data_IF_033649188404
#
_entry.id   IF_033649188404
#
_cell.length_a   1.000
_cell.length_b   1.000
_cell.length_c   1.000
_cell.angle_alpha   90.00
_cell.angle_beta   90.00
_cell.angle_gamma   90.00
#
_symmetry.space_group_name_H-M   'P 1'
#
loop_
_entity.id
_entity.type
_entity.pdbx_description
1 polymer ?
#
# COMPACT_ATOMS: atom_id res chain seq x y z
N UNK A 1 21.27 11.50 -28.09
CA UNK A 1 19.66 10.94 -28.72
C UNK A 1 19.47 9.51 -28.32
N UNK A 2 20.38 8.69 -28.97
CA UNK A 2 20.14 6.94 -28.40
C UNK A 2 20.08 6.47 -27.07
N UNK A 3 21.14 7.10 -26.43
CA UNK A 3 21.26 7.29 -24.57
C UNK A 3 20.18 7.19 -23.82
N UNK A 4 19.18 8.51 -24.20
CA UNK A 4 17.74 8.95 -23.55
C UNK A 4 17.09 8.00 -23.84
N UNK A 5 16.86 7.62 -24.99
CA UNK A 5 15.65 6.43 -25.43
C UNK A 5 16.12 4.84 -24.72
N UNK A 6 17.57 4.77 -24.85
CA UNK A 6 17.79 3.60 -24.17
C UNK A 6 17.30 3.35 -22.27
N UNK A 7 17.86 4.40 -21.97
CA UNK A 7 17.34 4.61 -20.92
C UNK A 7 16.14 4.45 -20.22
N UNK A 8 15.08 5.39 -21.32
CA UNK A 8 13.31 5.69 -21.05
C UNK A 8 13.29 3.65 -20.94
N UNK A 9 13.98 2.62 -22.13
CA UNK A 9 13.40 1.68 -22.29
C UNK A 9 13.73 0.92 -20.83
N UNK A 10 15.37 0.92 -20.33
CA UNK A 10 15.50 0.60 -19.21
C UNK A 10 14.53 0.63 -18.26
N UNK A 11 14.50 1.62 -17.81
CA UNK A 11 13.60 2.44 -16.61
C UNK A 11 12.38 1.52 -17.28
N UNK A 12 11.65 1.67 -18.10
CA UNK A 12 10.34 0.72 -18.40
C UNK A 12 10.39 -0.32 -17.80
N UNK A 13 11.34 -1.09 -18.42
CA UNK A 13 11.55 -2.64 -18.36
C UNK A 13 11.23 -2.99 -16.58
N UNK A 14 12.28 -1.96 -15.65
CA UNK A 14 12.54 -1.86 -13.86
C UNK A 14 10.81 -1.97 -13.75
N UNK A 15 10.45 -0.68 -14.15
CA UNK A 15 8.98 -0.65 -13.59
C UNK A 15 7.87 -2.00 -14.43
N UNK A 16 8.39 -2.15 -14.66
CA UNK A 16 7.41 -3.56 -15.58
C UNK A 16 7.75 -4.51 -14.61
N UNK A 17 9.24 -5.03 -14.23
CA UNK A 17 9.64 -5.94 -12.81
C UNK A 17 9.26 -5.81 -12.03
N UNK A 18 8.86 -4.30 -11.30
CA UNK A 18 8.91 -3.95 -10.14
C UNK A 18 7.23 -4.59 -9.82
N UNK A 19 6.21 -4.05 -11.13
CA UNK A 19 5.26 -4.22 -11.38
C UNK A 19 4.30 -5.59 -10.74
N UNK A 20 5.07 -6.69 -11.45
CA UNK A 20 5.02 -8.42 -10.96
C UNK A 20 5.91 -8.69 -9.60
N UNK A 21 6.57 -8.26 -9.19
CA UNK A 21 7.66 -8.92 -8.68
C UNK A 21 7.08 -8.54 -7.12
N UNK A 22 6.86 -7.19 -6.68
CA UNK A 22 6.53 -6.70 -5.87
C UNK A 22 4.84 -7.02 -5.12
N UNK A 23 3.62 -7.11 -5.79
CA UNK A 23 3.01 -8.17 -5.18
C UNK A 23 3.38 -9.36 -4.75
N UNK A 24 3.61 -10.25 -5.40
CA UNK A 24 4.45 -11.41 -4.94
C UNK A 24 5.35 -11.64 -3.68
N UNK A 25 6.14 -10.55 -3.83
CA UNK A 25 6.53 -10.30 -2.61
C UNK A 25 5.80 -9.99 -1.34
N UNK A 26 4.89 -9.06 -0.97
CA UNK A 26 4.16 -8.61 -0.25
C UNK A 26 3.55 -9.88 0.16
N UNK A 27 3.04 -10.81 -0.66
CA UNK A 27 1.86 -11.72 -0.18
C UNK A 27 2.69 -13.09 0.64
N UNK A 28 4.44 -13.43 -0.02
CA UNK A 28 5.12 -14.02 0.25
C UNK A 28 5.40 -13.62 1.80
N UNK A 29 5.78 -12.20 2.12
CA UNK A 29 6.62 -11.78 3.21
C UNK A 29 5.59 -12.03 4.58
N UNK A 30 4.22 -11.52 4.00
CA UNK A 30 2.91 -11.68 4.95
C UNK A 30 2.57 -13.20 5.29
N UNK A 31 2.78 -14.31 4.27
CA UNK A 31 2.61 -15.14 5.11
C UNK A 31 3.62 -15.79 5.53
N UNK A 32 4.94 -15.32 5.49
CA UNK A 32 6.08 -16.06 6.13
C UNK A 32 5.78 -15.57 8.04
N UNK A 33 5.61 -13.70 8.06
CA UNK A 33 5.30 -13.52 9.25
C UNK A 33 4.06 -14.43 10.13
N UNK A 34 3.22 -14.41 9.22
CA UNK A 34 1.88 -14.93 10.04
C UNK A 34 2.50 -16.10 10.46
N UNK A 35 2.91 -17.04 9.39
CA UNK A 35 3.52 -18.61 9.93
C UNK A 35 4.40 -18.12 10.89
N UNK A 36 5.73 -17.44 11.20
CA UNK A 36 6.09 -17.42 12.39
C UNK A 36 5.62 -16.73 13.62
N UNK A 37 4.88 -16.13 13.28
CA UNK A 37 3.76 -15.49 14.23
C UNK A 37 3.23 -16.34 15.01
N UNK A 38 2.41 -17.10 14.56
CA UNK A 38 1.39 -18.32 15.10
C UNK A 38 2.55 -19.55 15.93
N UNK A 39 3.77 -19.64 14.94
CA UNK A 39 4.27 -20.63 15.36
C UNK A 39 5.42 -20.48 16.49
N UNK A 40 5.46 -19.07 17.10
CA UNK A 40 6.26 -18.56 18.13
C UNK A 40 5.37 -18.25 19.57
N UNK A 41 3.89 -17.91 18.99
CA UNK A 41 2.97 -17.86 20.16
C UNK A 41 1.72 -19.21 20.37
N UNK A 42 2.54 -20.65 19.81
CA UNK A 42 2.02 -21.63 19.84
C UNK A 42 0.27 -21.41 19.76
N UNK A 43 -0.07 -20.88 19.06
CA UNK A 43 -1.47 -20.94 19.23
C UNK A 43 -2.06 -19.57 17.94
N UNK A 44 -3.21 -19.32 17.49
CA UNK A 44 -4.21 -18.54 16.70
C UNK A 44 -4.47 -17.36 17.44
N UNK A 45 -3.37 -16.29 17.56
CA UNK A 45 -3.62 -15.32 18.09
C UNK A 45 -4.75 -14.19 16.92
N UNK A 46 -6.33 -13.96 17.68
CA UNK A 46 -7.36 -13.43 17.20
C UNK A 46 -6.87 -11.77 16.83
N UNK A 47 -6.52 -11.12 17.51
CA UNK A 47 -6.35 -9.68 17.30
C UNK A 47 -4.93 -9.97 15.95
N UNK A 48 -4.09 -11.16 15.88
CA UNK A 48 -3.12 -10.80 14.40
C UNK A 48 -4.00 -11.28 12.80
N UNK A 49 -4.56 -12.64 13.48
CA UNK A 49 -5.88 -13.22 12.33
C UNK A 49 -6.68 -11.67 11.87
N UNK A 50 -7.05 -11.08 12.57
CA UNK A 50 -8.24 -9.88 12.50
C UNK A 50 -7.07 -8.42 11.91
N UNK A 51 -6.07 -8.49 12.08
CA UNK A 51 -5.10 -7.55 11.12
C UNK A 51 -4.80 -8.01 10.21
N UNK A 52 -4.72 -9.23 9.87
CA UNK A 52 -3.96 -10.09 8.70
C UNK A 52 -5.68 -10.03 7.39
N UNK A 53 -6.55 -10.36 7.98
CA UNK A 53 -7.53 -10.31 7.18
C UNK A 53 -8.16 -8.95 6.64
N UNK A 54 -7.95 -7.96 7.69
CA UNK A 54 -8.37 -6.62 7.06
C UNK A 54 -7.64 -6.31 6.48
N UNK A 55 -6.12 -6.70 5.70
CA UNK A 55 -4.98 -6.03 5.12
C UNK A 55 -5.34 -6.47 3.88
N UNK A 56 -5.83 -7.71 3.75
CA UNK A 56 -6.40 -8.63 3.01
C UNK A 56 -7.48 -8.26 1.81
N UNK A 57 -8.29 -8.10 2.80
CA UNK A 57 -9.85 -7.76 2.42
C UNK A 57 -9.74 -5.79 1.64
N UNK A 58 -8.93 -5.14 2.65
CA UNK A 58 -8.57 -3.73 1.71
C UNK A 58 -7.27 -3.88 0.68
N UNK A 59 -6.88 -4.88 0.75
CA UNK A 59 -5.85 -4.78 -0.81
C UNK A 59 -7.05 -5.20 -1.61
N UNK A 60 -8.14 -6.29 -1.38
CA UNK A 60 -9.10 -6.50 -2.63
C UNK A 60 -9.48 -5.68 -2.94
N UNK A 61 -10.16 -4.48 -1.87
CA UNK A 61 -11.08 -3.65 -2.34
C UNK A 61 -10.18 -2.67 -3.28
N UNK A 62 -9.07 -2.01 -2.92
CA UNK A 62 -8.20 -1.56 -3.68
C UNK A 62 -8.24 -2.16 -5.23
N UNK A 63 -7.84 -3.47 -5.29
CA UNK A 63 -7.96 -4.45 -6.67
C UNK A 63 -9.15 -4.03 -7.21
N UNK A 64 -10.30 -4.46 -6.73
CA UNK A 64 -11.39 -4.78 -7.42
C UNK A 64 -11.92 -3.54 -7.91
N UNK A 65 -11.77 -2.60 -7.09
CA UNK A 65 -12.12 -0.85 -7.33
C UNK A 65 -11.64 -0.46 -8.42
N UNK A 66 -9.84 -0.93 -8.80
CA UNK A 66 -8.91 -0.20 -9.60
C UNK A 66 -9.58 -0.90 -10.89
N UNK A 67 -9.76 -2.12 -11.23
CA UNK A 67 -10.55 -3.01 -11.69
C UNK A 67 -12.00 -2.62 -12.65
N UNK A 68 -12.93 -2.40 -11.68
CA UNK A 68 -13.74 -1.73 -12.12
C UNK A 68 -14.05 -0.28 -12.14
N UNK A 69 -13.53 0.54 -12.45
CA UNK A 69 -13.10 1.84 -12.72
C UNK A 69 -13.05 2.28 -13.96
N UNK A 70 -14.64 2.28 -14.55
CA UNK A 70 -14.71 2.34 -15.97
C UNK A 70 -14.61 4.51 -16.46
N UNK A 71 -13.78 4.65 -17.17
CA UNK A 71 -14.65 5.78 -17.34
C UNK A 71 -15.13 6.00 -18.50
N UNK A 72 -16.33 6.78 -18.65
CA UNK A 72 -17.36 7.25 -20.21
C UNK A 72 -16.73 7.73 -20.71
N UNK A 73 -16.37 6.91 -22.01
CA UNK A 73 -15.63 7.69 -23.08
C UNK A 73 -16.65 8.36 -23.67
N UNK A 74 -16.53 9.59 -23.97
CA UNK A 74 -17.63 10.19 -25.00
C UNK A 74 -16.84 10.27 -26.55
N UNK A 75 -17.39 9.53 -27.50
CA UNK A 75 -17.42 9.63 -28.84
C UNK A 75 -17.82 11.03 -29.29
N UNK A 76 -17.34 12.27 -28.57
CA UNK A 76 -17.23 13.48 -29.00
C UNK A 76 -16.67 13.85 -30.02
N UNK A 77 -17.37 13.75 -30.97
CA UNK A 77 -16.70 14.45 -32.60
C UNK A 77 -16.45 16.03 -31.54
N UNK A 78 -15.94 17.19 -32.19
CA UNK A 78 -15.55 18.00 -31.66
C UNK A 78 -16.88 19.20 -32.14
N UNK A 79 -17.59 18.81 -32.47
CA UNK A 79 -18.82 19.46 -32.50
C UNK A 79 -20.03 19.34 -31.64
N UNK A 80 -19.50 19.19 -30.15
CA UNK A 80 -20.55 18.98 -29.51
C UNK A 80 -20.42 19.99 -28.16
N UNK A 81 -18.96 20.70 -28.62
CA UNK A 81 -17.88 21.79 -27.82
C UNK A 81 -18.74 23.07 -27.77
N UNK A 82 -19.58 23.26 -29.28
CA UNK A 82 -20.42 24.80 -29.06
C UNK A 82 -21.33 25.38 -28.26
N UNK A 83 -21.92 24.63 -27.37
CA UNK A 83 -22.85 24.98 -26.91
C UNK A 83 -23.13 25.00 -24.85
N UNK A 84 -21.78 24.52 -24.17
CA UNK A 84 -21.62 24.14 -22.71
C UNK A 84 -20.43 24.65 -22.24
N UNK A 85 -19.44 25.45 -22.80
CA UNK A 85 -18.11 25.61 -22.41
C UNK A 85 -17.40 24.02 -22.02
N UNK A 86 -17.66 23.04 -21.92
CA UNK A 86 -17.21 21.95 -21.38
C UNK A 86 -16.14 21.67 -22.12
N UNK A 87 -14.88 21.76 -21.56
CA UNK A 87 -13.87 21.05 -21.50
C UNK A 87 -13.61 19.24 -21.87
N UNK A 88 -12.91 19.33 -22.91
CA UNK A 88 -12.40 17.63 -23.25
C UNK A 88 -11.19 17.35 -23.32
N UNK A 89 -10.36 16.34 -22.15
CA UNK A 89 -9.18 16.03 -22.53
C UNK A 89 -8.85 14.49 -22.96
N UNK A 90 -7.77 15.01 -23.81
CA UNK A 90 -7.33 14.19 -24.85
C UNK A 90 -6.48 12.92 -24.48
N UNK A 91 -6.56 11.80 -24.55
CA UNK A 91 -5.34 10.33 -24.55
C UNK A 91 -4.72 9.77 -25.40
N UNK A 92 -3.65 10.66 -25.24
CA UNK A 92 -2.41 9.92 -26.97
C UNK A 92 -2.84 8.82 -26.93
N UNK A 93 -2.75 8.07 -25.74
CA UNK A 93 -2.03 6.26 -25.69
C UNK A 93 -3.48 5.37 -25.76
N UNK A 94 -4.69 6.00 -25.13
CA UNK A 94 -5.92 5.20 -25.40
C UNK A 94 -6.32 5.58 -26.47
N UNK A 95 -6.51 7.03 -27.38
CA UNK A 95 -7.29 7.45 -28.42
C UNK A 95 -8.35 8.05 -28.28
N UNK A 96 -8.88 8.16 -27.09
CA UNK A 96 -10.09 8.88 -26.62
C UNK A 96 -9.90 9.89 -26.10
N UNK A 97 -11.13 11.05 -26.13
CA UNK A 97 -11.34 12.15 -25.20
C UNK A 97 -12.28 11.51 -23.43
N UNK A 98 -11.89 12.51 -22.72
CA UNK A 98 -12.52 11.87 -21.72
C UNK A 98 -13.30 13.12 -21.10
N UNK A 99 -14.43 13.38 -20.58
CA UNK A 99 -15.46 14.20 -19.94
C UNK A 99 -14.37 14.82 -18.93
N UNK A 100 -13.91 14.35 -17.65
CA UNK A 100 -12.94 15.39 -16.73
C UNK A 100 -11.44 15.12 -16.77
N UNK A 101 -10.57 15.62 -16.39
CA UNK A 101 -9.32 14.90 -16.42
C UNK A 101 -8.99 13.75 -15.85
N UNK A 102 -8.70 12.96 -17.30
CA UNK A 102 -8.04 11.34 -16.76
C UNK A 102 -6.51 11.26 -16.65
N UNK A 103 -6.02 10.88 -16.11
CA UNK A 103 -4.56 10.31 -16.01
C UNK A 103 -4.43 8.62 -16.70
N UNK A 104 -3.39 8.57 -17.67
CA UNK A 104 -3.86 7.32 -18.49
C UNK A 104 -1.97 6.31 -17.02
N UNK A 105 -2.39 5.69 -16.68
CA UNK A 105 -1.65 4.46 -16.23
C UNK A 105 -0.46 3.49 -17.52
N UNK A 106 0.35 4.10 -17.32
CA UNK A 106 0.82 2.96 -17.96
C UNK A 106 1.10 1.61 -17.51
N UNK A 107 1.16 1.04 -16.57
CA UNK A 107 1.32 -0.24 -16.02
C UNK A 107 -0.42 -0.99 -15.71
N UNK A 108 -1.07 -0.28 -15.55
CA UNK A 108 -2.51 -0.49 -15.84
C UNK A 108 -3.12 -0.56 -17.20
N UNK A 109 -2.63 0.16 -18.25
CA UNK A 109 -2.78 0.40 -19.60
C UNK A 109 -4.29 0.96 -19.78
N UNK A 110 -4.51 1.92 -18.70
CA UNK A 110 -6.09 2.43 -18.43
C UNK A 110 -5.69 3.87 -17.56
N UNK A 111 -6.41 4.46 -18.48
CA UNK A 111 -7.05 6.31 -17.99
C UNK A 111 -7.94 5.82 -17.18
N UNK A 112 -7.66 7.01 -15.70
CA UNK A 112 -8.27 6.78 -14.36
C UNK A 112 -8.48 8.49 -14.03
N UNK A 113 -9.83 8.61 -13.46
CA UNK A 113 -10.41 9.45 -12.96
C UNK A 113 -9.46 10.05 -11.59
N UNK A 114 -8.91 10.91 -11.02
CA UNK A 114 -8.67 11.28 -9.74
C UNK A 114 -7.67 10.44 -9.41
N UNK A 115 -6.60 9.64 -10.17
CA UNK A 115 -5.35 8.86 -10.07
C UNK A 115 -4.58 9.80 -9.26
N UNK A 116 -3.98 9.15 -8.09
CA UNK A 116 -2.82 9.48 -7.18
C UNK A 116 -1.50 8.49 -7.89
N UNK A 117 -1.23 7.31 -7.63
CA UNK A 117 -0.29 6.43 -8.13
C UNK A 117 -0.44 5.15 -8.29
N UNK A 118 0.27 4.53 -9.04
CA UNK A 118 0.20 3.64 -9.12
C UNK A 118 1.17 2.45 -8.28
N UNK A 119 0.58 2.02 -6.71
CA UNK A 119 1.08 1.21 -6.37
C UNK A 119 1.30 -0.59 -6.56
N UNK A 120 3.09 -0.24 -6.68
CA UNK A 120 3.91 -1.24 -6.84
C UNK A 120 3.33 -2.51 -5.76
N UNK A 121 3.21 -2.26 -5.06
CA UNK A 121 3.35 -3.50 -3.52
C UNK A 121 1.95 -4.05 -3.59
N UNK A 122 0.71 -2.94 -3.79
CA UNK A 122 -0.90 -3.73 -4.27
C UNK A 122 -0.84 -4.08 -5.77
N UNK A 123 -0.11 -3.87 -6.54
CA UNK A 123 -0.22 -4.09 -8.24
C UNK A 123 -1.22 -3.30 -8.83
N UNK A 124 -1.84 -1.89 -8.03
CA UNK A 124 -3.08 -1.31 -8.52
C UNK A 124 -2.93 0.02 -8.77
N UNK A 125 -3.91 1.10 -9.28
CA UNK A 125 -3.73 2.40 -9.00
C UNK A 125 -4.33 2.54 -8.17
N UNK A 126 -3.62 3.92 -6.93
CA UNK A 126 -4.95 4.69 -5.70
C UNK A 126 -5.23 5.27 -6.62
N UNK A 127 -6.50 5.58 -6.29
CA UNK A 127 -7.66 6.52 -6.44
C UNK A 127 -8.59 7.06 -5.75
N UNK A 128 -8.60 8.29 -5.82
CA UNK A 128 -9.83 8.98 -5.12
C UNK A 128 -10.89 8.15 -4.56
N UNK A 129 -11.44 7.14 -4.90
CA UNK A 129 -12.80 6.51 -4.55
C UNK A 129 -11.85 5.18 -3.47
N UNK A 130 -10.75 4.50 -3.88
CA UNK A 130 -10.16 3.73 -2.98
C UNK A 130 -8.98 4.21 -1.93
N UNK A 131 -8.85 4.95 -1.82
CA UNK A 131 -8.22 6.20 -1.23
C UNK A 131 -7.86 5.30 0.69
N UNK A 132 -9.08 5.57 0.86
CA UNK A 132 -9.37 4.74 2.05
C UNK A 132 -9.07 3.54 2.36
N UNK A 133 -9.30 2.60 1.64
CA UNK A 133 -8.86 1.22 1.58
C UNK A 133 -7.22 0.96 1.74
N UNK A 134 -6.99 2.18 0.46
CA UNK A 134 -5.51 2.28 0.55
C UNK A 134 -4.75 2.65 2.18
N UNK A 135 -4.89 3.58 2.47
CA UNK A 135 -4.62 4.10 3.93
C UNK A 135 -4.58 2.88 4.66
N UNK A 136 -5.73 2.50 5.05
CA UNK A 136 -6.40 1.18 5.85
C UNK A 136 -5.25 -0.04 5.61
N UNK A 137 -4.85 -0.21 4.04
CA UNK A 137 -3.77 -1.46 3.91
C UNK A 137 -2.42 -0.71 4.74
N UNK A 138 -2.10 0.40 4.64
CA UNK A 138 -1.00 0.87 5.43
C UNK A 138 -1.18 0.81 7.02
N UNK A 139 -1.81 0.90 7.54
CA UNK A 139 -2.35 0.44 9.04
C UNK A 139 -2.23 -0.52 9.40
N UNK A 140 -2.68 -1.45 8.51
CA UNK A 140 -3.12 -2.79 9.22
C UNK A 140 -1.66 -3.90 8.56
N UNK A 141 -0.92 -3.14 7.49
CA UNK A 141 0.17 -3.84 7.76
C UNK A 141 1.12 -3.34 8.78
N UNK A 142 1.01 -2.11 9.12
CA UNK A 142 2.13 -1.83 10.11
C UNK A 142 1.76 -2.34 11.18
N UNK A 143 0.53 -2.30 11.74
CA UNK A 143 -0.12 -2.90 13.02
C UNK A 143 0.28 -4.25 13.19
N UNK A 144 0.02 -5.26 11.94
CA UNK A 144 0.35 -6.77 11.98
C UNK A 144 2.21 -6.67 12.35
N UNK A 145 2.63 -5.84 11.15
CA UNK A 145 4.06 -6.06 11.57
C UNK A 145 4.60 -5.55 13.14
N UNK A 146 3.77 -4.84 13.80
CA UNK A 146 4.09 -4.71 14.70
C UNK A 146 4.02 -5.17 16.49
N UNK A 147 2.69 -5.84 15.75
CA UNK A 147 2.62 -7.18 16.54
C UNK A 147 3.13 -7.98 16.68
N UNK A 148 3.54 -8.78 15.26
CA UNK A 148 5.20 -9.90 14.98
C UNK A 148 6.14 -9.45 15.52
N UNK A 149 6.52 -8.05 15.43
CA UNK A 149 7.78 -7.51 16.18
C UNK A 149 7.78 -7.95 17.91
N UNK A 150 6.51 -7.70 18.60
CA UNK A 150 6.06 -7.27 19.88
C UNK A 150 6.25 -9.39 20.13
N UNK A 151 6.27 -10.05 19.41
CA UNK A 151 6.17 -11.68 19.43
C UNK A 151 7.89 -12.28 19.43
N UNK A 152 8.69 -11.73 18.09
CA UNK A 152 9.94 -11.83 17.71
C UNK A 152 10.77 -11.56 18.32
N UNK A 153 10.20 -10.19 19.40
CA UNK A 153 11.61 -9.51 19.35
C UNK A 153 11.39 -10.07 21.30
N UNK A 154 10.66 -10.50 22.28
CA UNK A 154 10.84 -10.74 23.24
C UNK A 154 11.66 -12.36 22.77
N UNK A 155 11.23 -12.82 22.02
CA UNK A 155 11.89 -14.19 21.53
C UNK A 155 13.47 -14.45 21.67
N UNK A 156 13.96 -13.80 20.54
CA UNK A 156 15.22 -13.12 20.35
C UNK A 156 15.74 -12.85 21.83
N UNK A 157 15.02 -12.45 22.50
CA UNK A 157 15.58 -11.37 23.52
C UNK A 157 15.86 -12.52 24.44
N UNK A 158 15.09 -13.91 24.80
CA UNK A 158 15.12 -15.12 25.68
C UNK A 158 16.21 -15.59 25.47
N UNK A 159 16.58 -15.68 23.51
CA UNK A 159 17.30 -16.58 23.09
C UNK A 159 18.61 -16.16 23.26
N UNK A 160 19.32 -14.47 23.20
CA UNK A 160 20.75 -14.13 23.26
C UNK A 160 20.56 -14.33 25.01
N UNK A 161 19.69 -14.16 26.19
CA UNK A 161 19.95 -13.72 27.38
C UNK A 161 20.46 -15.13 27.76
N UNK A 162 19.80 -16.52 27.06
CA UNK A 162 20.37 -17.86 27.52
C UNK A 162 22.08 -18.13 27.38
N UNK A 163 22.34 -17.46 25.96
CA UNK A 163 23.32 -17.82 25.23
C UNK A 163 24.45 -17.10 26.05
N UNK A 164 24.39 -16.11 26.36
CA UNK A 164 25.41 -15.46 26.98
C UNK A 164 25.18 -14.29 28.14
N UNK A 165 24.97 -15.32 29.42
CA UNK A 165 24.78 -14.62 30.72
C UNK A 165 25.58 -13.52 31.40
N UNK A 166 26.72 -13.57 30.75
CA UNK A 166 27.46 -12.18 31.20
C UNK A 166 28.05 -11.34 30.80
N UNK A 167 27.17 -10.71 29.73
CA UNK A 167 27.14 -9.57 28.92
C UNK A 167 25.93 -8.83 28.82
N UNK A 168 25.42 -8.01 30.25
CA UNK A 168 24.50 -6.85 30.62
C UNK A 168 24.63 -5.49 30.14
N UNK A 169 26.18 -5.35 29.24
CA UNK A 169 25.83 -4.13 28.41
C UNK A 169 24.70 -4.09 27.43
N UNK A 170 23.70 -3.41 27.46
CA UNK A 170 22.78 -3.20 26.88
C UNK A 170 23.20 -3.06 25.09
N UNK A 171 24.19 -2.22 24.97
CA UNK A 171 24.62 -2.43 23.44
C UNK A 171 25.04 -3.21 22.76
N UNK A 172 25.71 -3.89 23.50
CA UNK A 172 26.01 -5.13 22.69
C UNK A 172 24.88 -6.19 22.56
N UNK A 173 24.13 -6.08 23.36
CA UNK A 173 22.73 -7.11 23.79
C UNK A 173 22.20 -6.35 22.28
N UNK A 174 21.74 -5.10 21.96
CA UNK A 174 21.40 -4.43 21.08
C UNK A 174 22.00 -5.13 19.65
N UNK A 175 23.23 -4.71 19.46
CA UNK A 175 23.98 -5.12 18.45
C UNK A 175 23.19 -6.20 17.47
N UNK A 176 23.13 -7.74 18.49
CA UNK A 176 22.53 -8.71 17.64
C UNK A 176 21.28 -8.50 17.23
N UNK A 177 20.09 -7.26 17.06
CA UNK A 177 19.21 -7.25 16.75
C UNK A 177 19.35 -7.20 15.25
N UNK A 178 20.36 -6.63 14.79
CA UNK A 178 20.95 -5.95 13.41
C UNK A 178 21.53 -7.01 12.67
N UNK A 179 20.67 -7.25 11.44
CA UNK A 179 20.95 -8.39 9.96
C UNK A 179 22.52 -8.63 10.07
N UNK A 180 23.37 -7.42 9.60
CA UNK A 180 24.85 -7.49 9.21
C UNK A 180 25.82 -8.09 10.60
N UNK A 181 25.80 -7.55 11.98
CA UNK A 181 26.45 -8.33 13.01
C UNK A 181 25.39 -10.20 13.12
N UNK A 182 24.53 -10.03 13.32
CA UNK A 182 24.22 -11.54 13.22
C UNK A 182 24.34 -12.65 11.92
N UNK A 183 24.78 -12.07 10.68
CA UNK A 183 24.82 -12.62 9.56
C UNK A 183 26.18 -12.82 9.81
N UNK A 184 27.27 -11.69 10.16
CA UNK A 184 28.72 -12.01 10.56
C UNK A 184 29.46 -13.24 10.97
N UNK A 185 27.84 -13.18 12.47
CA UNK A 185 28.43 -14.36 13.32
C UNK A 185 27.64 -15.85 12.36
N UNK A 186 26.89 -15.71 11.98
CA UNK A 186 26.61 -16.81 11.51
C UNK A 186 27.95 -17.31 10.33
N UNK A 187 28.73 -16.73 9.88
CA UNK A 187 29.34 -16.58 8.68
C UNK A 187 30.68 -17.40 8.82
N UNK A 188 31.16 -16.60 10.22
CA UNK A 188 32.07 -16.81 10.66
C UNK A 188 32.21 -17.66 11.82
N UNK A 189 31.60 -17.66 12.66
CA UNK A 189 31.57 -18.49 13.97
C UNK A 189 30.75 -19.70 14.08
N UNK A 190 29.60 -19.98 12.85
CA UNK A 190 29.00 -20.89 12.76
C UNK A 190 28.00 -20.86 13.75
N UNK A 191 27.23 -19.92 13.90
CA UNK A 191 26.13 -19.77 15.00
C UNK A 191 24.50 -20.33 13.95
N UNK A 192 23.74 -20.35 14.93
CA UNK A 192 22.84 -21.20 14.02
C UNK A 192 21.40 -20.58 13.38
N UNK A 193 21.47 -21.11 12.11
CA UNK A 193 20.60 -19.80 10.77
C UNK A 193 19.42 -20.18 10.88
N UNK A 194 18.55 -20.37 12.17
CA UNK A 194 17.19 -19.80 12.96
C UNK A 194 17.75 -18.36 13.08
N UNK A 195 18.38 -18.36 13.65
CA UNK A 195 18.55 -16.79 14.38
C UNK A 195 18.95 -15.89 13.64
N UNK A 196 19.64 -16.03 12.07
CA UNK A 196 19.83 -15.04 11.23
C UNK A 196 18.41 -14.90 10.20
N UNK A 197 17.54 -15.88 10.43
CA UNK A 197 16.07 -15.46 9.68
C UNK A 197 15.30 -14.35 10.68
N UNK A 198 15.35 -14.66 11.68
CA UNK A 198 13.82 -14.42 12.76
C UNK A 198 15.04 -12.87 12.52
N UNK A 199 15.95 -12.79 12.72
CA UNK A 199 16.71 -11.14 13.38
C UNK A 199 16.47 -10.37 11.93
N UNK A 200 16.38 -11.42 10.58
CA UNK A 200 16.05 -10.65 9.13
C UNK A 200 14.30 -10.08 9.36
N UNK A 201 14.08 -10.79 9.73
CA UNK A 201 12.26 -10.92 9.48
C UNK A 201 12.03 -9.76 11.08
N UNK A 202 12.59 -9.42 12.30
CA UNK A 202 12.15 -8.52 12.38
C UNK A 202 12.49 -7.37 12.08
N UNK A 203 14.22 -7.41 10.96
CA UNK A 203 14.27 -5.92 10.52
C UNK A 203 13.62 -5.85 9.60
N UNK A 204 13.11 -6.48 8.85
CA UNK A 204 12.41 -6.15 8.16
C UNK A 204 11.07 -5.66 8.11
N UNK A 205 10.38 -6.24 9.36
CA UNK A 205 8.98 -6.17 10.01
C UNK A 205 8.94 -4.82 10.59
N UNK A 206 10.24 -4.09 11.26
CA UNK A 206 10.40 -3.09 11.64
C UNK A 206 10.24 -1.41 10.62
N UNK A 207 10.94 -2.39 9.43
CA UNK A 207 11.16 -1.04 8.34
C UNK A 207 9.57 -1.07 7.31
N UNK A 208 9.02 -2.10 7.53
CA UNK A 208 7.82 -1.71 6.89
C UNK A 208 6.60 -1.10 7.82
N UNK A 209 6.74 -1.69 9.01
CA UNK A 209 6.09 -0.93 10.12
C UNK A 209 6.10 0.47 10.02
N UNK A 210 7.19 1.15 10.22
CA UNK A 210 7.87 2.42 9.75
C UNK A 210 7.39 3.38 8.74
N UNK A 211 7.73 2.53 7.64
CA UNK A 211 7.76 3.01 6.38
C UNK A 211 5.67 3.17 6.19
N UNK A 212 5.31 2.13 6.29
CA UNK A 212 3.52 2.17 6.30
C UNK A 212 2.83 2.49 7.27
N UNK A 213 3.39 3.18 8.30
CA UNK A 213 2.54 3.89 9.26
C UNK A 213 2.93 5.20 8.98
N UNK A 214 4.17 5.68 8.71
CA UNK A 214 4.45 6.99 8.43
C UNK A 214 3.75 7.53 6.64
N UNK A 215 3.58 6.73 5.71
CA UNK A 215 3.23 7.09 4.20
C UNK A 215 2.06 6.76 4.85
N UNK A 216 1.10 5.93 5.43
CA UNK A 216 -0.59 5.86 5.83
C UNK A 216 -1.00 7.22 6.74
N UNK A 217 0.02 8.00 7.27
CA UNK A 217 -0.53 8.92 8.13
C UNK A 217 -0.54 10.04 7.28
N UNK A 218 1.11 10.33 6.65
CA UNK A 218 1.12 11.02 5.61
C UNK A 218 0.19 11.11 4.25
N UNK A 219 -1.04 10.23 4.07
CA UNK A 219 -1.72 10.37 3.07
C UNK A 219 -2.81 10.85 4.11
N UNK A 220 -3.21 10.17 4.73
CA UNK A 220 -4.30 10.43 5.47
C UNK A 220 -4.36 12.27 5.91
N UNK A 221 -3.28 12.37 5.84
CA UNK A 221 -2.98 14.16 6.39
C UNK A 221 -2.92 15.10 5.14
N UNK A 222 -2.59 14.49 3.88
CA UNK A 222 -2.66 14.81 2.82
C UNK A 222 -4.02 15.19 2.25
N UNK A 223 -4.79 13.92 2.24
CA UNK A 223 -6.51 14.31 2.44
C UNK A 223 -7.02 15.08 2.92
N UNK A 224 -7.18 15.02 4.01
CA UNK A 224 -7.63 15.48 4.92
C UNK A 224 -7.49 17.16 4.85
N UNK A 225 -5.97 17.91 4.73
CA UNK A 225 -5.40 19.05 4.31
C UNK A 225 -5.83 19.64 2.97
N UNK A 226 -6.45 18.88 1.87
CA UNK A 226 -6.38 18.73 0.65
C UNK A 226 -5.09 19.11 -0.43
N UNK A 227 -4.25 18.63 -0.31
CA UNK A 227 -3.17 18.69 -1.08
C UNK A 227 -2.80 17.70 -1.70
N UNK A 228 -4.07 16.53 -1.96
CA UNK A 228 -3.97 16.39 -3.17
C UNK A 228 -4.36 16.41 -4.04
N UNK A 229 -3.24 16.36 -5.43
CA UNK A 229 -3.30 17.29 -6.79
C UNK A 229 -4.34 16.46 -7.53
N UNK A 230 -5.77 16.72 -7.46
CA UNK A 230 -6.44 15.90 -8.55
C UNK A 230 -7.41 16.67 -8.95
N UNK A 231 -7.07 16.85 -10.04
CA UNK A 231 -7.82 18.06 -11.37
C UNK A 231 -9.46 17.42 -11.58
N UNK A 232 -9.99 18.40 -11.48
CA UNK A 232 -10.08 19.89 -10.78
C UNK A 232 -9.94 20.31 -9.78
N UNK A 233 -10.76 19.12 -8.88
CA UNK A 233 -10.36 19.64 -7.62
C UNK A 233 -9.47 19.58 -6.11
N UNK A 234 -8.28 20.61 -7.05
CA UNK A 234 -7.00 20.86 -6.33
C UNK A 234 -7.42 21.44 -5.37
N UNK A 235 -6.57 21.49 -4.32
CA UNK A 235 -6.57 22.46 -2.78
C UNK A 235 -8.04 21.31 -1.77
N UNK A 236 -9.13 20.93 -3.15
CA UNK A 236 -10.48 20.27 -2.03
C UNK A 236 -9.88 19.18 -1.00
N UNK A 237 -10.31 19.58 0.21
CA UNK A 237 -10.27 18.89 1.58
C UNK A 237 -11.25 17.85 1.24
N UNK A 238 -10.96 16.70 1.87
CA UNK A 238 -12.12 15.29 1.98
C UNK A 238 -12.30 15.32 3.49
N UNK A 239 -13.47 15.21 3.79
CA UNK A 239 -14.24 14.80 5.20
C UNK A 239 -13.55 12.94 5.39
N UNK A 240 -13.76 13.04 6.34
CA UNK A 240 -13.24 11.22 7.25
C UNK A 240 -14.68 10.30 6.41
N UNK A 241 -15.67 10.88 6.00
CA UNK A 241 -16.98 10.47 5.10
C UNK A 241 -16.70 10.32 3.98
N UNK A 242 -16.10 11.00 3.33
CA UNK A 242 -15.59 10.84 1.61
C UNK A 242 -13.94 9.71 1.88
N UNK A 243 -13.40 9.87 2.73
CA UNK A 243 -12.39 9.08 2.67
C UNK A 243 -12.25 7.58 3.09
N UNK A 244 -13.57 7.13 4.52
CA UNK A 244 -13.88 5.85 4.70
C UNK A 244 -15.36 5.80 4.40
N UNK A 245 -15.91 6.56 4.00
CA UNK A 245 -17.52 6.03 3.78
C UNK A 245 -18.23 6.05 4.68
N UNK A 246 -19.52 6.43 4.46
CA UNK A 246 -20.57 6.77 5.06
C UNK A 246 -21.03 6.38 6.90
N UNK A 247 -20.08 4.58 6.91
CA UNK A 247 -20.39 4.62 8.47
C UNK A 247 -18.99 5.38 9.14
N UNK A 248 -18.33 6.06 8.45
CA UNK A 248 -17.05 6.98 9.35
C UNK A 248 -15.84 5.86 9.63
N UNK A 249 -15.73 6.04 11.02
CA UNK A 249 -14.96 4.95 11.53
C UNK A 249 -15.22 3.81 12.14
N UNK A 250 -16.56 3.02 12.37
CA UNK A 250 -16.85 1.65 11.43
C UNK A 250 -16.58 1.06 10.58
N UNK A 251 -16.20 2.14 9.14
CA UNK A 251 -15.74 1.48 7.94
C UNK A 251 -13.79 1.60 8.04
N UNK A 252 -13.61 1.62 9.22
CA UNK A 252 -11.91 1.19 9.60
C UNK A 252 -11.87 -0.39 10.35
N UNK A 253 -12.87 -0.66 10.75
CA UNK A 253 -12.83 -1.93 11.31
C UNK A 253 -13.79 -2.87 11.01
N UNK A 254 -14.50 -2.09 9.84
CA UNK A 254 -15.32 -3.22 8.57
C UNK A 254 -15.51 -2.33 7.69
N UNK A 255 -15.02 -2.48 6.29
CA UNK A 255 -15.36 -1.88 5.53
C UNK A 255 -16.38 -1.66 4.32
N UNK A 256 -17.55 -1.16 4.61
CA UNK A 256 -18.70 -2.21 4.41
C UNK A 256 -19.40 -1.41 3.48
N UNK A 257 -19.04 0.11 2.96
CA UNK A 257 -18.99 0.62 1.62
C UNK A 257 -18.24 -0.04 0.72
N UNK A 258 -16.75 -0.49 0.83
CA UNK A 258 -16.51 -1.52 0.18
C UNK A 258 -17.12 -2.73 -0.59
N UNK A 259 -17.76 -3.38 0.40
CA UNK A 259 -18.39 -4.62 0.17
C UNK A 259 -20.02 -4.28 -0.21
N UNK A 260 -20.40 -3.70 0.39
CA UNK A 260 -22.36 -3.54 0.30
C UNK A 260 -22.55 -2.45 -0.77
N UNK A 261 -21.77 -1.23 -0.96
CA UNK A 261 -21.70 -0.17 -1.94
C UNK A 261 -20.93 0.45 -2.97
N UNK A 262 -20.76 0.31 -3.80
CA UNK A 262 -19.91 1.11 -4.99
C UNK A 262 -19.90 2.62 -4.43
N UNK A 263 -18.47 2.90 -4.44
CA UNK A 263 -18.23 4.23 -3.92
C UNK A 263 -18.30 5.28 -5.33
N UNK A 264 -19.47 5.62 -6.00
CA UNK A 264 -19.87 5.67 -7.10
C UNK A 264 -19.53 7.28 -7.15
N UNK A 265 -18.12 7.41 -8.46
CA UNK A 265 -17.81 9.05 -8.21
C UNK A 265 -18.94 10.07 -9.15
N UNK A 266 -19.79 9.30 -9.84
CA UNK A 266 -20.50 10.11 -10.52
C UNK A 266 -21.76 10.35 -9.90
N UNK A 267 -22.39 9.76 -8.46
CA UNK A 267 -23.51 10.06 -7.98
C UNK A 267 -23.53 11.29 -7.06
N UNK A 268 -22.16 12.07 -6.85
CA UNK A 268 -22.34 13.35 -6.43
C UNK A 268 -22.33 14.72 -7.89
N UNK A 269 -22.23 13.95 -8.90
CA UNK A 269 -21.92 14.60 -10.22
C UNK A 269 -23.54 15.27 -10.28
N UNK A 270 -24.62 15.16 -9.78
CA UNK A 270 -25.73 15.81 -10.16
C UNK A 270 -25.93 16.67 -9.43
N UNK A 271 -25.20 17.56 -8.37
CA UNK A 271 -25.66 18.09 -7.33
C UNK A 271 -24.78 19.91 -7.47
N UNK A 272 -24.15 19.75 -8.76
CA UNK A 272 -23.04 21.09 -9.29
C UNK A 272 -23.37 21.28 -11.25
N UNK A 273 -24.97 21.32 -11.13
CA UNK A 273 -25.87 21.72 -12.30
C UNK A 273 -26.04 22.92 -11.68
#
# INVERSE_FOLDING_TARGET
MLEKRLLKRRMKKIHYIAYVICPTLTVLFSLIIGFVTMYLENTIPPLFVFLSVQFYLNWYLVYNINKKAIIPFTMATCRESEGKGTRFWYCEKCKHYTRRPAQHCMLCKKCFYYRDHHCFFLGGCILRQNMGNFILVCFYASFACFYSIFIVGPYLYDYYIQLDTTKLNIYYFALNFFFPITLTKYLVIGDESINVFLVTLFNVSVSIACFTLLYGLWKLYTCLSGRQRYHPDDGKRQDVYEIFGSYGLFNVIFPFNGFLHSRNIDENAHIFT
#
